data_IF_320316945023
#
_entry.id   IF_320316945023
#
_cell.length_a   1.000
_cell.length_b   1.000
_cell.length_c   1.000
_cell.angle_alpha   90.00
_cell.angle_beta   90.00
_cell.angle_gamma   90.00
#
_symmetry.space_group_name_H-M   'P 1'
#
loop_
_entity.id
_entity.type
_entity.pdbx_description
1 polymer ?
#
# COMPACT_ATOMS: atom_id res chain seq x y z
N UNK A 1 -2.34 -4.71 22.33
CA UNK A 1 -3.08 -4.58 21.22
C UNK A 1 -2.78 -3.27 20.23
N UNK A 2 -2.44 -2.62 19.13
CA UNK A 2 -2.46 -1.43 18.31
C UNK A 2 -3.69 -0.71 18.71
N UNK A 3 -3.13 0.96 18.64
CA UNK A 3 -4.12 1.38 18.76
C UNK A 3 -5.43 1.59 16.83
N UNK A 4 -6.49 1.93 17.48
CA UNK A 4 -7.42 2.07 15.93
C UNK A 4 -7.35 3.69 16.09
N UNK A 5 -7.91 3.45 14.99
CA UNK A 5 -8.17 5.49 14.01
C UNK A 5 -9.55 5.04 12.95
N UNK A 6 -10.01 5.87 12.72
CA UNK A 6 -10.79 5.89 11.24
C UNK A 6 -10.27 6.10 10.22
N UNK A 7 -10.76 5.40 9.16
CA UNK A 7 -10.09 5.71 7.99
C UNK A 7 -10.44 6.68 7.05
N UNK A 8 -9.74 7.78 7.89
CA UNK A 8 -9.83 9.04 7.43
C UNK A 8 -11.14 9.68 8.12
N UNK A 9 -11.34 10.85 7.99
CA UNK A 9 -12.89 11.84 8.31
C UNK A 9 -14.25 11.76 7.57
N UNK A 10 -13.54 10.45 6.13
CA UNK A 10 -15.34 10.48 5.33
C UNK A 10 -15.51 9.47 5.56
N UNK A 11 -15.43 8.60 6.74
CA UNK A 11 -15.87 7.33 7.12
C UNK A 11 -15.95 7.02 8.41
N UNK A 12 -16.98 6.24 9.23
CA UNK A 12 -16.60 5.43 10.21
C UNK A 12 -15.81 4.72 10.68
N UNK A 13 -15.28 3.88 10.09
CA UNK A 13 -14.73 2.53 9.61
C UNK A 13 -13.35 2.73 10.36
N UNK A 14 -12.99 1.96 11.47
CA UNK A 14 -12.15 1.40 12.32
C UNK A 14 -11.35 0.71 11.67
N UNK A 15 -9.95 1.35 11.90
CA UNK A 15 -8.65 0.40 11.25
C UNK A 15 -7.81 0.62 12.27
N UNK A 16 -6.45 -0.23 12.80
CA UNK A 16 -5.57 -0.05 13.16
C UNK A 16 -4.46 0.91 12.62
N UNK A 17 -3.34 1.76 13.52
CA UNK A 17 -2.47 2.05 12.82
C UNK A 17 -1.43 1.45 12.10
N UNK A 18 -1.79 -0.14 11.59
CA UNK A 18 -0.82 -0.69 10.59
C UNK A 18 -1.84 -1.28 9.38
N UNK A 19 -1.58 -1.72 8.31
CA UNK A 19 -2.41 -2.29 7.49
C UNK A 19 -1.34 -3.58 6.90
N UNK A 20 -1.43 -4.88 7.28
CA UNK A 20 -0.65 -6.09 6.41
C UNK A 20 -1.02 -5.90 5.01
N UNK A 21 0.35 -5.49 4.37
CA UNK A 21 0.08 -5.47 2.83
C UNK A 21 0.94 -7.00 2.41
N UNK A 22 -0.31 -7.85 1.62
CA UNK A 22 0.02 -8.96 1.76
C UNK A 22 1.02 -9.82 0.02
N UNK A 23 1.61 -8.45 -0.39
CA UNK A 23 2.34 -8.63 -1.78
C UNK A 23 3.25 -9.74 -1.95
N UNK A 24 3.57 -10.07 -0.62
CA UNK A 24 4.76 -11.31 -0.66
C UNK A 24 4.12 -12.74 -0.20
N UNK A 25 2.46 -12.38 -0.27
CA UNK A 25 2.10 -13.77 -0.10
C UNK A 25 1.27 -14.41 -1.26
N UNK A 26 1.02 -15.86 -2.08
CA UNK A 26 1.01 -16.00 -3.07
C UNK A 26 1.65 -17.79 -3.24
N UNK A 27 1.24 -18.09 -4.53
CA UNK A 27 2.27 -19.12 -5.38
C UNK A 27 3.42 -18.69 -5.45
N UNK A 28 4.52 -19.05 -5.16
CA UNK A 28 6.19 -19.02 -5.88
C UNK A 28 6.00 -19.83 -7.27
N UNK A 29 6.38 -18.54 -8.16
CA UNK A 29 6.80 -18.66 -9.19
C UNK A 29 5.49 -18.46 -10.29
N UNK A 30 4.19 -17.74 -9.59
CA UNK A 30 3.11 -17.55 -10.43
C UNK A 30 3.09 -15.87 -10.49
N UNK A 31 2.99 -15.21 -11.48
CA UNK A 31 3.08 -13.76 -11.88
C UNK A 31 4.24 -13.22 -12.14
N UNK A 32 4.29 -12.28 -11.33
CA UNK A 32 5.80 -10.83 -11.70
C UNK A 32 6.40 -11.23 -10.35
N UNK A 33 6.17 -12.13 -9.55
CA UNK A 33 6.58 -12.02 -8.50
C UNK A 33 7.60 -12.87 -7.57
N UNK A 34 7.74 -13.70 -8.72
CA UNK A 34 9.28 -14.48 -8.53
C UNK A 34 9.15 -15.38 -7.55
N UNK A 35 10.42 -16.41 -7.05
CA UNK A 35 10.46 -17.06 -6.04
C UNK A 35 10.82 -16.68 -4.47
N UNK A 36 9.94 -15.36 -3.77
CA UNK A 36 10.39 -14.78 -3.33
C UNK A 36 9.06 -15.10 -1.94
N UNK A 37 8.22 -15.08 -2.65
CA UNK A 37 6.68 -15.08 -2.16
C UNK A 37 6.43 -16.58 -1.63
N UNK A 38 5.71 -15.98 -0.58
CA UNK A 38 5.44 -17.21 0.65
C UNK A 38 4.16 -17.89 0.19
N UNK A 39 4.16 -19.17 0.30
CA UNK A 39 2.61 -19.73 0.24
C UNK A 39 2.33 -20.12 1.93
N UNK A 40 0.74 -20.50 1.50
CA UNK A 40 -0.28 -20.69 2.59
C UNK A 40 0.33 -20.96 4.20
N UNK A 41 0.82 -22.26 3.90
CA UNK A 41 1.96 -22.45 5.08
C UNK A 41 2.95 -21.83 5.83
N UNK A 42 3.52 -20.85 5.12
CA UNK A 42 4.60 -20.28 5.75
C UNK A 42 3.86 -18.37 6.01
N UNK A 43 2.88 -18.58 5.29
CA UNK A 43 2.07 -17.26 6.01
C UNK A 43 1.07 -17.15 6.76
N UNK A 44 0.67 -18.17 6.92
CA UNK A 44 -0.61 -18.65 8.64
C UNK A 44 0.71 -18.13 9.84
N UNK A 45 1.44 -18.65 10.14
CA UNK A 45 2.76 -17.74 11.23
C UNK A 45 2.01 -16.70 11.35
N UNK A 46 2.45 -15.99 10.34
CA UNK A 46 2.18 -14.04 10.14
C UNK A 46 0.58 -13.42 10.30
N UNK A 47 -0.09 -14.55 9.83
CA UNK A 47 -1.91 -13.47 9.73
C UNK A 47 -1.88 -13.82 11.63
N UNK A 48 -1.48 -15.43 12.23
CA UNK A 48 -2.03 -15.52 13.23
C UNK A 48 -1.26 -14.28 14.06
N UNK A 49 -0.08 -14.34 14.24
CA UNK A 49 0.54 -13.10 15.02
C UNK A 49 0.30 -12.06 14.66
N UNK A 50 -0.57 -11.49 13.55
CA UNK A 50 -1.01 -10.23 13.13
C UNK A 50 -2.35 -9.75 13.92
N UNK A 51 -3.04 -10.72 13.88
CA UNK A 51 -4.30 -10.92 14.43
C UNK A 51 -4.08 -10.85 15.93
N UNK A 52 -3.40 -11.57 16.50
CA UNK A 52 -2.90 -11.59 18.41
C UNK A 52 -2.50 -10.12 18.63
N UNK A 53 -1.77 -9.72 17.42
CA UNK A 53 -1.61 -8.06 18.23
C UNK A 53 -2.63 -7.23 17.93
N UNK A 54 -3.62 -7.41 17.40
CA UNK A 54 -4.61 -6.55 17.20
C UNK A 54 -4.54 -6.17 15.62
N UNK A 55 -3.59 -6.50 14.41
CA UNK A 55 -3.70 -6.14 13.04
C UNK A 55 -4.54 -6.86 12.88
N UNK A 56 -5.75 -6.06 12.41
CA UNK A 56 -6.92 -6.83 11.14
C UNK A 56 -7.39 -6.32 10.08
N UNK A 57 -6.07 -5.39 9.70
CA UNK A 57 -6.82 -4.70 8.57
C UNK A 57 -5.33 -5.09 7.31
N UNK A 58 -5.73 -5.84 6.36
CA UNK A 58 -5.27 -6.55 5.32
C UNK A 58 -5.25 -5.64 3.99
N UNK A 59 -4.18 -5.64 3.40
CA UNK A 59 -4.32 -4.90 2.22
C UNK A 59 -3.62 -6.12 0.44
N UNK A 60 -4.95 -6.26 -0.06
CA UNK A 60 -3.81 -7.20 -1.38
C UNK A 60 -4.39 -6.80 -2.67
N UNK A 61 -4.35 -7.04 -3.86
CA UNK A 61 -4.79 -6.74 -5.30
C UNK A 61 -4.50 -7.94 -6.10
N UNK A 62 -5.40 -7.85 -6.79
CA UNK A 62 -5.74 -8.77 -7.98
C UNK A 62 -4.79 -8.91 -8.54
N UNK A 63 -3.65 -8.27 -9.37
CA UNK A 63 -2.67 -8.42 -9.87
C UNK A 63 -1.23 -8.88 -8.80
N UNK A 64 -1.50 -9.03 -8.09
CA UNK A 64 -0.41 -9.99 -6.94
C UNK A 64 -0.51 -11.61 -7.49
N UNK A 65 0.49 -12.07 -7.46
CA UNK A 65 0.75 -13.05 -8.24
C UNK A 65 -0.40 -13.75 -9.25
N UNK A 66 -1.14 -12.33 -9.90
CA UNK A 66 -2.28 -13.01 -11.03
C UNK A 66 -3.23 -13.50 -9.85
N UNK A 67 -3.49 -12.75 -9.20
CA UNK A 67 -5.14 -13.69 -8.20
C UNK A 67 -4.32 -14.41 -7.24
N UNK A 68 -2.97 -15.37 -7.11
CA UNK A 68 -2.89 -16.43 -6.10
C UNK A 68 -2.73 -15.85 -4.68
N UNK A 69 -2.37 -14.39 -4.94
CA UNK A 69 -2.10 -13.63 -3.33
C UNK A 69 -3.81 -13.71 -2.88
N UNK A 70 -5.01 -13.28 -3.71
CA UNK A 70 -6.36 -13.26 -2.87
C UNK A 70 -6.61 -14.24 -2.94
N UNK A 71 -6.16 -15.49 -3.38
CA UNK A 71 -6.61 -17.05 -3.09
C UNK A 71 -6.20 -17.18 -1.79
N UNK A 72 -5.06 -16.95 -1.51
CA UNK A 72 -4.09 -17.28 -0.28
C UNK A 72 -4.60 -16.61 1.38
N UNK A 73 -4.62 -15.53 0.83
CA UNK A 73 -5.49 -14.58 1.75
C UNK A 73 -6.66 -14.82 2.76
N UNK A 74 -7.67 -14.72 1.11
CA UNK A 74 -9.12 -14.96 1.40
C UNK A 74 -8.87 -16.58 2.39
N UNK A 75 -8.54 -17.44 1.82
CA UNK A 75 -8.43 -19.15 2.59
C UNK A 75 -7.91 -18.52 4.32
N UNK A 76 -6.75 -17.26 4.31
CA UNK A 76 -6.43 -17.84 5.28
C UNK A 76 -7.17 -16.96 6.40
N UNK A 77 -7.62 -16.10 6.34
CA UNK A 77 -8.67 -14.72 6.85
C UNK A 77 -9.82 -16.13 7.01
N UNK A 78 -10.56 -16.79 6.10
CA UNK A 78 -11.64 -17.21 6.86
C UNK A 78 -11.53 -18.88 7.37
N UNK A 79 -10.08 -18.77 7.68
CA UNK A 79 -10.07 -19.98 8.24
C UNK A 79 -9.59 -19.44 9.61
N UNK A 80 -9.67 -18.23 9.69
CA UNK A 80 -8.98 -17.72 11.29
C UNK A 80 -9.49 -16.84 11.89
N UNK A 81 -10.74 -15.93 10.90
CA UNK A 81 -11.64 -14.95 11.53
C UNK A 81 -12.98 -15.09 11.31
N UNK A 82 -14.23 -14.61 11.93
CA UNK A 82 -15.40 -14.47 11.08
C UNK A 82 -15.42 -12.53 10.19
N UNK A 83 -16.24 -12.91 9.30
CA UNK A 83 -16.09 -11.72 8.22
C UNK A 83 -16.06 -10.08 8.68
N UNK A 84 -16.99 -10.37 9.99
CA UNK A 84 -17.08 -8.97 10.57
C UNK A 84 -16.01 -8.16 11.67
N UNK A 85 -14.02 -9.28 11.70
CA UNK A 85 -13.70 -9.12 12.68
C UNK A 85 -12.41 -8.44 12.12
N UNK A 86 -11.94 -8.14 10.52
CA UNK A 86 -11.20 -7.92 9.69
C UNK A 86 -11.56 -6.94 8.48
N UNK A 87 -11.00 -5.81 8.38
CA UNK A 87 -10.86 -4.78 7.07
C UNK A 87 -9.83 -5.32 6.12
N UNK A 88 -10.86 -5.63 4.98
CA UNK A 88 -10.06 -6.14 3.39
C UNK A 88 -10.25 -4.61 2.53
N UNK A 89 -8.85 -4.88 1.99
CA UNK A 89 -8.86 -3.80 0.86
C UNK A 89 -8.47 -4.83 -0.44
N UNK A 90 -8.60 -4.64 -1.52
CA UNK A 90 -8.06 -5.20 -3.00
C UNK A 90 -8.05 -4.23 -3.72
N UNK A 91 -6.98 -4.00 -4.66
CA UNK A 91 -7.43 -3.45 -6.12
C UNK A 91 -7.70 -3.76 -7.36
N UNK A 92 -8.06 -2.85 -8.37
CA UNK A 92 -8.37 -3.39 -9.90
C UNK A 92 -7.59 -2.10 -10.56
N UNK A 93 -6.84 -2.49 -11.66
CA UNK A 93 -6.81 -1.82 -13.17
C UNK A 93 -5.19 -2.10 -13.61
N UNK A 94 -4.56 -3.01 -12.89
CA UNK A 94 -3.89 -3.40 -13.45
C UNK A 94 -3.63 -4.49 -14.52
N UNK A 95 -3.38 -4.75 -16.07
CA UNK A 95 -3.20 -5.78 -16.83
C UNK A 95 -3.57 -7.42 -15.86
N UNK A 96 -4.70 -8.44 -15.69
CA UNK A 96 -4.78 -10.17 -15.62
C UNK A 96 -4.69 -10.12 -16.55
N UNK A 97 -4.24 -10.34 -17.57
CA UNK A 97 -3.74 -10.80 -18.60
C UNK A 97 -3.45 -10.34 -20.28
N UNK A 98 -3.56 -11.16 -21.09
CA UNK A 98 -3.06 -9.83 -22.59
C UNK A 98 -4.31 -9.75 -23.38
N UNK A 99 -5.56 -9.73 -22.91
CA UNK A 99 -6.60 -9.73 -23.94
C UNK A 99 -7.01 -8.17 -23.64
N UNK A 100 -7.52 -7.39 -24.67
CA UNK A 100 -7.53 -5.98 -24.45
C UNK A 100 -8.48 -5.29 -23.78
N UNK A 101 -9.15 -5.97 -22.83
CA UNK A 101 -10.04 -5.73 -21.91
C UNK A 101 -9.98 -6.40 -20.39
N UNK A 102 -8.02 -6.80 -20.33
CA UNK A 102 -7.97 -7.28 -19.30
C UNK A 102 -7.22 -6.69 -18.01
N UNK A 103 -7.81 -5.55 -18.45
CA UNK A 103 -6.48 -4.14 -17.86
C UNK A 103 -7.35 -2.80 -18.01
N UNK A 104 -6.62 -2.05 -17.35
CA UNK A 104 -7.65 -0.70 -16.99
C UNK A 104 -8.41 -0.26 -16.12
N UNK A 105 -9.17 0.78 -16.29
CA UNK A 105 -10.48 1.19 -15.43
C UNK A 105 -11.38 1.78 -16.45
N UNK A 106 -11.74 0.42 -17.73
CA UNK A 106 -13.59 0.50 -18.06
C UNK A 106 -14.41 -0.02 -16.95
N UNK A 107 -15.33 0.30 -17.40
CA UNK A 107 -16.36 0.40 -16.74
C UNK A 107 -16.92 -1.64 -16.66
N UNK A 108 -16.52 -2.66 -18.11
CA UNK A 108 -15.92 -3.65 -18.35
C UNK A 108 -15.13 -4.24 -17.24
N UNK A 109 -14.11 -3.54 -16.99
CA UNK A 109 -13.10 -4.28 -15.85
C UNK A 109 -13.00 -4.08 -14.78
N UNK A 110 -13.89 -2.76 -14.77
CA UNK A 110 -13.89 -2.33 -13.08
C UNK A 110 -15.17 -3.85 -12.49
N UNK A 111 -15.88 -4.30 -13.11
CA UNK A 111 -17.35 -4.86 -12.94
C UNK A 111 -16.62 -6.32 -12.79
N UNK A 112 -16.00 -6.40 -13.78
CA UNK A 112 -15.79 -8.44 -13.93
C UNK A 112 -14.45 -8.97 -13.18
N UNK A 113 -13.50 -7.58 -12.79
CA UNK A 113 -12.50 -7.14 -11.66
C UNK A 113 -12.50 -7.93 -10.65
N UNK A 114 -13.38 -6.43 -9.81
CA UNK A 114 -13.92 -7.10 -8.62
C UNK A 114 -14.86 -8.22 -8.18
N UNK A 115 -15.58 -8.99 -9.54
CA UNK A 115 -16.32 -10.23 -9.21
C UNK A 115 -15.37 -11.11 -9.50
N UNK A 116 -14.00 -10.85 -9.89
CA UNK A 116 -13.02 -12.09 -10.03
C UNK A 116 -12.19 -12.16 -8.54
N UNK A 117 -11.98 -10.68 -8.09
CA UNK A 117 -11.34 -10.58 -7.01
C UNK A 117 -12.73 -11.22 -5.43
N UNK A 118 -13.68 -10.90 -5.66
CA UNK A 118 -14.53 -11.51 -4.68
C UNK A 118 -14.81 -12.97 -4.66
N UNK A 119 -14.44 -13.88 -5.65
CA UNK A 119 -14.21 -15.21 -5.95
C UNK A 119 -13.04 -15.88 -5.57
N UNK A 120 -11.84 -15.32 -5.56
CA UNK A 120 -10.62 -15.99 -5.53
C UNK A 120 -10.50 -15.69 -3.66
N UNK A 121 -11.29 -14.13 -3.06
CA UNK A 121 -11.26 -14.56 -1.50
C UNK A 121 -12.36 -15.43 -1.07
N UNK A 122 -13.24 -15.22 -1.89
CA UNK A 122 -14.11 -16.08 -1.03
C UNK A 122 -15.09 -15.44 -0.06
N UNK A 123 -15.36 -14.04 -0.86
CA UNK A 123 -16.32 -13.06 0.08
C UNK A 123 -17.55 -12.07 -1.03
N UNK A 124 -18.62 -11.97 -0.17
CA UNK A 124 -19.41 -10.89 -0.53
C UNK A 124 -19.16 -9.68 -1.04
N UNK A 125 -18.35 -9.83 -0.30
CA UNK A 125 -17.72 -7.84 -0.44
C UNK A 125 -16.47 -7.77 0.45
N UNK A 126 -15.77 -6.34 -0.29
CA UNK A 126 -14.85 -6.03 0.57
C UNK A 126 -15.11 -4.88 0.98
N UNK A 127 -14.16 -4.39 2.48
CA UNK A 127 -14.35 -2.73 2.61
C UNK A 127 -14.09 -1.72 2.00
N UNK A 128 -12.68 -2.04 0.88
CA UNK A 128 -12.43 -1.17 0.43
C UNK A 128 -11.84 -1.43 -0.86
N UNK A 129 -12.42 -1.29 -2.50
CA UNK A 129 -12.00 -1.17 -3.53
C UNK A 129 -10.97 -0.14 -3.85
N UNK A 130 -9.74 -0.38 -4.42
CA UNK A 130 -8.50 0.43 -4.69
C UNK A 130 -8.64 1.00 -5.99
N UNK A 131 -8.61 1.83 -6.72
CA UNK A 131 -8.23 1.80 -8.30
C UNK A 131 -7.02 1.84 -8.06
N UNK A 132 -5.76 1.19 -8.63
CA UNK A 132 -4.53 0.32 -8.16
C UNK A 132 -3.50 1.90 -9.00
N UNK A 133 -4.03 2.55 -10.19
CA UNK A 133 -3.19 3.48 -10.72
C UNK A 133 -4.50 4.50 -11.45
N UNK A 134 -3.84 5.80 -11.84
CA UNK A 134 -5.03 6.53 -12.44
C UNK A 134 -5.14 5.87 -14.06
N UNK A 135 -6.37 6.22 -14.80
CA UNK A 135 -6.94 5.56 -15.68
C UNK A 135 -5.76 5.92 -16.94
N UNK A 136 -5.13 7.22 -17.10
CA UNK A 136 -4.44 7.22 -18.00
C UNK A 136 -3.04 6.96 -17.62
N UNK A 137 -2.55 6.19 -16.51
CA UNK A 137 -1.22 5.67 -16.27
C UNK A 137 -1.01 4.23 -16.67
N UNK A 138 -1.71 3.63 -16.86
CA UNK A 138 -2.10 2.02 -17.41
C UNK A 138 -1.56 1.92 -18.97
N UNK A 139 -0.66 1.06 -19.23
CA UNK A 139 0.14 1.05 -20.49
C UNK A 139 -1.08 -0.36 -20.91
N UNK A 140 -0.98 0.12 -22.32
CA UNK A 140 -2.47 -0.92 -23.38
C UNK A 140 -3.43 -0.87 -22.98
N UNK A 141 -4.20 -0.24 -21.91
CA UNK A 141 -5.50 -0.02 -21.82
C UNK A 141 -6.04 1.52 -21.95
N UNK A 142 -7.27 1.40 -22.75
CA UNK A 142 -7.71 2.21 -23.30
C UNK A 142 -8.31 3.35 -22.21
N UNK A 143 -7.38 4.38 -22.10
CA UNK A 143 -8.48 5.36 -21.16
C UNK A 143 -9.46 6.27 -21.19
N UNK A 144 -10.56 5.63 -21.00
CA UNK A 144 -11.96 6.16 -21.39
C UNK A 144 -12.26 7.53 -20.29
N UNK A 145 -13.15 8.24 -20.62
CA UNK A 145 -13.52 9.00 -19.71
C UNK A 145 -13.51 8.75 -18.03
N UNK A 146 -13.57 9.75 -17.63
CA UNK A 146 -13.08 9.60 -16.23
C UNK A 146 -14.78 9.51 -15.46
N UNK A 147 -15.64 9.90 -15.92
CA UNK A 147 -17.07 9.81 -15.58
C UNK A 147 -17.34 7.83 -15.33
N UNK A 148 -17.30 7.30 -16.86
CA UNK A 148 -17.25 6.08 -16.71
C UNK A 148 -16.69 5.21 -15.86
N UNK A 149 -15.42 5.92 -15.10
CA UNK A 149 -14.33 4.79 -14.38
C UNK A 149 -15.51 5.35 -13.20
N UNK A 150 -15.82 6.51 -13.02
CA UNK A 150 -16.42 6.51 -11.37
C UNK A 150 -17.71 6.23 -11.37
N UNK A 151 -18.55 6.29 -12.18
CA UNK A 151 -19.95 5.57 -12.37
C UNK A 151 -20.06 4.70 -12.10
N UNK A 152 -19.04 3.68 -12.66
CA UNK A 152 -18.60 1.84 -12.68
C UNK A 152 -18.07 1.46 -11.05
N UNK A 153 -17.90 2.51 -10.69
CA UNK A 153 -17.21 2.66 -8.72
C UNK A 153 -18.24 2.85 -8.11
N UNK A 154 -19.36 3.79 -8.42
CA UNK A 154 -20.26 4.05 -7.33
C UNK A 154 -20.98 2.74 -8.01
N UNK A 155 -21.19 2.44 -8.89
CA UNK A 155 -22.29 1.15 -8.94
C UNK A 155 -21.61 -0.12 -8.13
N UNK A 156 -20.94 -0.37 -7.75
CA UNK A 156 -19.88 -1.72 -7.41
C UNK A 156 -20.18 -1.54 -6.02
N UNK A 157 -19.77 0.23 -5.33
CA UNK A 157 -20.98 0.46 -3.87
C UNK A 157 -21.92 0.49 -3.63
N UNK A 158 -22.73 0.10 -4.42
CA UNK A 158 -23.92 0.13 -4.69
C UNK A 158 -24.49 -0.71 -4.47
N UNK A 159 -24.22 -1.72 -5.55
CA UNK A 159 -24.06 -3.08 -5.62
C UNK A 159 -23.80 -4.22 -4.54
N UNK A 160 -22.88 -3.50 -3.26
CA UNK A 160 -22.87 -4.22 -1.59
C UNK A 160 -21.61 -5.02 -2.12
N UNK A 161 -20.78 -4.70 -3.47
CA UNK A 161 -19.35 -5.61 -3.35
C UNK A 161 -18.36 -4.65 -2.57
N UNK A 162 -18.26 -3.66 -2.82
CA UNK A 162 -17.23 -2.60 -1.83
C UNK A 162 -18.12 -1.63 -1.15
N UNK A 163 -17.42 -1.51 0.31
CA UNK A 163 -18.22 -0.74 1.08
C UNK A 163 -17.64 1.00 0.79
N UNK A 164 -16.50 0.63 0.47
CA UNK A 164 -15.66 1.96 0.42
C UNK A 164 -14.80 2.12 -1.08
N UNK A 165 -14.38 3.27 -1.49
CA UNK A 165 -13.44 3.22 -2.31
C UNK A 165 -12.18 3.77 -2.16
N UNK A 166 -10.96 3.36 -2.74
CA UNK A 166 -9.98 4.37 -3.17
C UNK A 166 -9.06 4.28 -3.57
N UNK A 167 -8.12 5.37 -3.90
CA UNK A 167 -7.12 5.44 -4.89
C UNK A 167 -5.83 5.24 -4.96
N UNK A 168 -4.89 5.08 -5.86
CA UNK A 168 -3.36 4.53 -5.54
C UNK A 168 -2.63 5.21 -6.52
N UNK A 169 -1.69 6.40 -5.98
CA UNK A 169 -0.60 6.36 -7.03
C UNK A 169 -0.95 7.04 -7.76
N UNK A 170 -1.76 8.83 -8.09
CA UNK A 170 -1.00 9.46 -9.18
C UNK A 170 -0.88 10.84 -8.71
N UNK A 171 -0.95 11.66 -9.60
CA UNK A 171 -0.58 13.21 -9.05
C UNK A 171 -2.11 13.83 -8.20
N UNK A 172 -1.97 14.38 -7.66
CA UNK A 172 -3.42 15.44 -6.83
C UNK A 172 -3.86 16.29 -7.58
N UNK A 173 -3.97 16.97 -8.67
CA UNK A 173 -4.60 16.90 -9.55
C UNK A 173 -5.81 15.83 -10.38
N UNK A 174 -4.75 14.80 -10.53
CA UNK A 174 -5.53 13.66 -11.27
C UNK A 174 -6.49 13.22 -10.20
N UNK A 175 -6.22 13.06 -8.82
CA UNK A 175 -7.24 12.86 -7.32
C UNK A 175 -8.20 13.72 -7.12
N UNK A 176 -8.00 15.15 -7.87
CA UNK A 176 -9.09 16.35 -7.61
C UNK A 176 -9.76 15.91 -8.14
N UNK A 177 -9.45 16.01 -9.82
CA UNK A 177 -10.45 15.62 -10.69
C UNK A 177 -11.24 14.34 -10.34
N UNK A 178 -10.86 13.28 -9.87
CA UNK A 178 -11.75 12.17 -9.89
C UNK A 178 -12.64 12.41 -8.60
N UNK A 179 -12.34 12.88 -7.66
CA UNK A 179 -12.81 13.40 -6.61
C UNK A 179 -14.42 14.39 -6.64
N UNK A 180 -13.91 15.50 -7.88
CA UNK A 180 -14.87 16.56 -8.17
C UNK A 180 -15.67 16.13 -8.71
N UNK A 181 -15.77 14.77 -9.91
CA UNK A 181 -15.93 14.00 -11.14
C UNK A 181 -17.21 13.90 -10.24
N UNK A 182 -16.65 12.81 -9.23
CA UNK A 182 -18.21 12.37 -7.89
C UNK A 182 -18.85 13.30 -7.18
N UNK A 183 -18.07 14.00 -6.86
CA UNK A 183 -19.09 14.95 -6.25
C UNK A 183 -20.14 15.90 -6.98
N UNK A 184 -19.92 15.91 -8.01
CA UNK A 184 -21.44 16.82 -9.10
C UNK A 184 -21.96 16.06 -9.74
N UNK A 185 -21.91 14.71 -9.37
CA UNK A 185 -22.53 13.43 -10.13
C UNK A 185 -23.68 12.82 -8.87
N UNK A 186 -22.98 13.20 -7.66
CA UNK A 186 -23.65 12.95 -6.16
C UNK A 186 -23.70 11.57 -6.26
N UNK A 187 -21.78 10.65 -6.68
CA UNK A 187 -21.34 9.40 -6.79
C UNK A 187 -20.55 9.41 -5.57
N UNK A 188 -20.25 7.83 -4.95
CA UNK A 188 -19.15 7.34 -3.97
C UNK A 188 -17.87 8.70 -4.57
N UNK A 189 -17.33 9.21 -3.11
CA UNK A 189 -15.89 9.20 -3.25
C UNK A 189 -14.99 8.62 -2.81
N UNK A 190 -13.63 9.01 -2.91
CA UNK A 190 -12.28 8.02 -2.40
C UNK A 190 -12.38 8.61 -0.74
N UNK A 191 -12.36 7.50 0.09
CA UNK A 191 -12.28 7.81 1.27
C UNK A 191 -10.65 7.52 1.64
N UNK A 192 -9.82 7.04 0.72
CA UNK A 192 -8.11 7.25 1.04
C UNK A 192 -7.43 6.95 -0.04
N UNK A 193 -6.06 7.48 -0.16
CA UNK A 193 -4.96 7.49 -0.64
C UNK A 193 -4.29 6.06 -0.39
N UNK A 194 -3.38 5.70 -1.73
CA UNK A 194 -2.30 4.48 -1.20
C UNK A 194 -1.49 5.16 -1.96
N UNK A 195 -0.69 6.30 -1.36
CA UNK A 195 0.37 6.70 -2.12
C UNK A 195 1.95 5.90 -1.58
N UNK A 196 2.74 6.18 -2.73
CA UNK A 196 4.25 6.05 -2.54
C UNK A 196 5.27 7.12 -1.29
N UNK A 197 5.38 6.69 -0.45
CA UNK A 197 5.89 7.89 0.82
C UNK A 197 6.61 7.13 1.75
N UNK A 198 8.16 7.84 2.08
CA UNK A 198 8.88 7.16 3.09
C UNK A 198 9.89 8.26 3.28
N UNK A 199 10.48 8.15 3.95
CA UNK A 199 11.57 9.31 4.55
C UNK A 199 12.90 9.26 3.23
N UNK A 200 12.83 8.66 2.32
CA UNK A 200 13.92 9.03 1.30
C UNK A 200 12.67 8.87 -0.26
N UNK A 201 11.40 9.33 -0.07
CA UNK A 201 10.62 9.71 -1.15
C UNK A 201 9.63 10.81 -0.53
N UNK A 202 9.52 11.89 -0.80
CA UNK A 202 8.34 12.58 0.16
C UNK A 202 8.21 13.82 -1.11
N UNK A 203 8.05 13.41 -2.07
CA UNK A 203 7.51 13.97 -3.15
C UNK A 203 5.71 14.37 -3.32
N UNK A 204 5.36 13.43 -2.35
CA UNK A 204 3.84 13.60 -1.65
C UNK A 204 3.34 14.54 -0.94
N UNK A 205 4.67 15.42 -0.03
CA UNK A 205 4.24 16.28 0.74
C UNK A 205 4.03 17.37 -0.30
N UNK A 206 4.48 17.67 -1.59
CA UNK A 206 4.23 19.06 -2.23
C UNK A 206 2.86 19.13 -2.21
N UNK A 207 1.64 18.45 -2.90
CA UNK A 207 0.72 18.44 -3.20
C UNK A 207 -0.42 16.90 -2.38
N UNK A 208 0.07 16.38 -2.95
CA UNK A 208 -1.42 14.71 -2.45
C UNK A 208 -1.51 15.00 -1.22
N UNK A 209 -0.44 14.48 0.09
CA UNK A 209 -0.64 14.85 1.21
C UNK A 209 -1.62 15.88 2.00
N UNK A 210 -0.93 16.89 1.89
CA UNK A 210 -1.42 17.82 2.12
C UNK A 210 -3.21 18.72 1.55
N UNK A 211 -3.46 18.06 0.20
CA UNK A 211 -5.27 17.84 -0.70
C UNK A 211 -5.82 16.50 -0.05
N UNK A 212 -5.18 15.87 0.76
CA UNK A 212 -5.84 14.29 1.49
C UNK A 212 -6.19 14.62 2.86
N UNK A 213 -5.51 15.88 3.24
CA UNK A 213 -5.89 16.53 4.81
C UNK A 213 -6.42 16.92 4.90
N UNK A 214 -6.45 18.47 3.96
CA UNK A 214 -7.83 19.28 3.68
C UNK A 214 -8.96 18.76 3.48
N UNK A 215 -8.62 17.56 2.43
CA UNK A 215 -10.23 16.94 2.66
C UNK A 215 -10.88 16.03 2.95
N UNK A 216 -10.10 15.52 4.54
CA UNK A 216 -10.14 14.26 5.16
C UNK A 216 -10.22 12.78 4.74
N UNK A 217 -9.12 12.77 3.69
CA UNK A 217 -9.12 11.65 2.63
C UNK A 217 -7.72 10.93 3.58
N UNK A 218 -8.42 9.71 4.33
CA UNK A 218 -6.82 8.81 4.94
C UNK A 218 -5.58 8.89 3.84
N UNK A 219 -4.50 8.85 4.36
CA UNK A 219 -3.02 8.41 3.82
C UNK A 219 -2.98 6.72 4.55
N UNK A 220 -2.65 6.14 3.41
CA UNK A 220 -2.24 4.64 3.32
C UNK A 220 -1.13 4.38 2.22
N UNK A 221 0.43 4.90 2.78
CA UNK A 221 1.65 4.85 2.33
C UNK A 221 1.90 3.37 2.00
N UNK A 222 2.26 2.81 0.84
CA UNK A 222 3.09 1.92 0.83
C UNK A 222 4.48 1.92 0.51
N UNK A 223 5.29 0.94 0.42
CA UNK A 223 6.88 1.04 0.64
C UNK A 223 7.39 1.82 2.06
N UNK A 224 6.80 2.03 3.13
CA UNK A 224 7.10 2.28 3.78
C UNK A 224 8.46 2.52 4.28
N UNK A 225 8.91 1.24 4.46
CA UNK A 225 10.60 0.65 4.81
C UNK A 225 11.18 1.04 3.50
N UNK A 226 10.87 1.84 2.10
CA UNK A 226 11.67 1.53 0.88
C UNK A 226 12.22 0.03 0.19
N UNK A 227 11.28 -0.75 0.31
CA UNK A 227 12.02 -1.93 0.02
C UNK A 227 12.87 -2.54 0.87
N UNK A 228 13.26 -2.14 2.09
CA UNK A 228 14.21 -2.53 2.86
C UNK A 228 15.56 -1.91 3.09
N UNK A 229 15.62 -0.55 2.58
CA UNK A 229 16.51 0.61 3.00
C UNK A 229 16.56 1.22 3.89
N UNK A 230 15.43 1.13 4.29
CA UNK A 230 15.56 1.99 5.43
C UNK A 230 14.98 0.82 6.62
N UNK A 231 15.36 -0.17 6.65
CA UNK A 231 15.05 -1.55 7.46
C UNK A 231 16.85 -2.15 7.96
N UNK A 232 17.38 -0.91 7.14
CA UNK A 232 19.43 -1.91 7.06
C UNK A 232 19.45 -2.97 6.58
N UNK A 233 18.80 -3.23 5.24
CA UNK A 233 18.79 -4.26 4.82
C UNK A 233 20.06 -4.56 3.46
N UNK A 234 20.33 -3.45 3.39
CA UNK A 234 21.57 -3.12 2.52
C UNK A 234 22.53 -2.09 3.10
N UNK A 235 23.97 -2.42 2.76
CA UNK A 235 25.04 -1.57 3.17
C UNK A 235 25.50 -0.59 1.98
N UNK A 236 25.00 0.65 2.51
CA UNK A 236 25.64 1.77 1.73
C UNK A 236 25.52 1.86 0.06
N UNK A 237 24.88 0.33 -0.34
CA UNK A 237 24.76 0.61 -1.72
C UNK A 237 23.79 -0.59 -1.88
N UNK A 238 23.10 -0.68 -3.38
CA UNK A 238 22.12 -1.87 -4.10
C UNK A 238 22.64 -2.99 -3.99
N UNK A 239 24.00 -3.20 -4.30
CA UNK A 239 24.75 -4.20 -3.85
C UNK A 239 25.01 -5.05 -2.74
N UNK A 240 24.72 -4.28 -2.15
CA UNK A 240 24.99 -5.05 -0.73
C UNK A 240 23.76 -5.75 0.22
N UNK A 241 22.63 -5.96 -0.60
CA UNK A 241 21.51 -6.09 -0.24
C UNK A 241 21.85 -8.03 0.10
N UNK A 242 20.95 -8.01 1.27
CA UNK A 242 20.80 -9.77 2.37
C UNK A 242 19.58 -9.51 2.12
N UNK A 243 18.55 -9.38 1.37
CA UNK A 243 16.91 -10.04 1.13
C UNK A 243 17.13 -10.82 0.46
N UNK A 244 16.07 -11.64 0.19
CA UNK A 244 15.63 -13.15 -0.97
C UNK A 244 15.21 -11.71 -2.35
N UNK A 245 14.23 -11.08 -1.82
CA UNK A 245 13.95 -9.31 -2.92
C UNK A 245 14.97 -9.10 -2.93
N UNK A 246 16.28 -8.62 -3.00
CA UNK A 246 17.15 -7.97 -3.25
C UNK A 246 18.35 -8.69 -4.43
N UNK A 247 17.85 -9.73 -4.02
CA UNK A 247 18.76 -11.06 -5.18
C UNK A 247 18.35 -11.35 -6.40
N UNK A 248 16.90 -10.88 -6.48
CA UNK A 248 15.95 -11.68 -7.45
C UNK A 248 15.40 -10.58 -8.47
N UNK A 249 14.45 -10.25 -9.40
CA UNK A 249 13.88 -9.73 -10.45
C UNK A 249 13.27 -8.24 -9.69
N UNK A 250 12.99 -8.45 -8.40
CA UNK A 250 12.45 -6.84 -7.32
C UNK A 250 13.72 -6.17 -7.30
N UNK A 251 15.01 -6.55 -7.48
CA UNK A 251 16.19 -5.82 -7.17
C UNK A 251 15.95 -4.31 -8.44
N UNK A 252 15.52 -4.82 -9.75
CA UNK A 252 15.40 -3.94 -10.66
C UNK A 252 14.08 -2.65 -10.37
N UNK A 253 13.35 -3.12 -9.82
CA UNK A 253 12.07 -2.24 -9.33
C UNK A 253 12.59 -1.27 -8.00
N UNK A 254 13.57 -2.23 -7.47
CA UNK A 254 14.33 -0.96 -6.36
C UNK A 254 15.37 -0.19 -6.25
N UNK A 255 15.68 -0.90 -7.72
CA UNK A 255 16.87 0.37 -8.60
C UNK A 255 15.69 1.32 -9.54
N UNK A 256 14.89 1.09 -9.66
CA UNK A 256 14.14 2.40 -10.46
C UNK A 256 13.93 3.45 -9.62
N UNK A 257 13.50 2.62 -8.48
CA UNK A 257 12.46 3.44 -7.02
C UNK A 257 14.05 4.45 -6.23
N UNK A 258 14.93 3.73 -6.26
CA UNK A 258 15.83 4.15 -4.96
C UNK A 258 17.42 3.86 -5.72
N UNK A 259 18.12 5.25 -5.85
CA UNK A 259 19.35 4.87 -6.53
C UNK A 259 20.59 5.76 -6.07
N UNK A 260 19.71 6.70 -5.36
CA UNK A 260 20.92 8.22 -4.97
C UNK A 260 21.50 7.90 -3.53
N UNK A 261 22.83 8.83 -3.70
CA UNK A 261 24.15 8.56 -2.95
C UNK A 261 23.07 9.14 -1.04
N UNK A 262 22.29 9.88 -1.59
CA UNK A 262 20.95 10.60 -0.43
C UNK A 262 20.06 9.01 -0.12
N UNK A 263 19.75 8.40 -0.29
CA UNK A 263 18.93 7.78 -0.24
C UNK A 263 19.62 6.94 1.06
N UNK A 264 20.73 6.56 1.08
CA UNK A 264 21.79 5.94 1.98
C UNK A 264 22.18 6.50 2.94
N UNK A 265 22.37 8.01 2.78
CA UNK A 265 22.72 8.94 3.84
C UNK A 265 21.37 9.17 4.72
N UNK A 266 20.78 9.08 4.53
CA UNK A 266 19.48 9.00 5.09
C UNK A 266 18.99 7.78 5.94
N UNK A 267 19.22 6.51 5.30
CA UNK A 267 19.30 5.42 6.00
C UNK A 267 20.34 5.13 7.03
N UNK A 268 21.27 5.55 6.93
CA UNK A 268 22.49 5.65 7.92
C UNK A 268 22.29 6.31 8.95
N UNK A 269 21.61 7.78 8.74
CA UNK A 269 20.82 8.35 10.13
C UNK A 269 19.48 7.37 10.48
N UNK A 270 18.95 6.83 10.27
CA UNK A 270 17.91 5.70 10.55
C UNK A 270 18.47 5.11 11.43
N UNK A 271 19.71 4.20 11.28
CA UNK A 271 20.37 3.53 11.66
C UNK A 271 21.11 3.74 12.98
N UNK A 272 21.72 4.56 12.77
CA UNK A 272 22.32 5.22 14.01
C UNK A 272 21.06 5.74 14.87
N UNK A 273 20.07 6.85 14.54
CA UNK A 273 18.98 7.11 15.47
C UNK A 273 18.73 5.67 16.11
N UNK A 274 18.32 4.65 15.72
CA UNK A 274 17.58 3.49 16.18
C UNK A 274 18.88 2.46 16.83
N UNK A 275 20.29 2.53 16.67
CA UNK A 275 21.16 1.81 17.97
C UNK A 275 21.37 2.85 19.11
N UNK A 276 21.02 4.47 18.71
CA UNK A 276 21.24 4.86 20.03
C UNK A 276 19.70 4.61 20.94
N UNK A 277 18.64 4.88 20.35
CA UNK A 277 17.46 4.04 21.31
C UNK A 277 17.51 2.74 21.61
N UNK A 278 18.23 2.10 20.90
CA UNK A 278 18.07 0.09 21.25
C UNK A 278 17.08 -0.47 20.77
N UNK A 279 16.40 0.00 19.28
CA UNK A 279 15.22 -0.20 18.54
C UNK A 279 16.02 -0.68 17.50
N UNK A 280 15.16 -0.89 16.41
CA UNK A 280 15.23 -1.51 14.63
C UNK A 280 14.85 -0.69 14.08
N UNK A 281 15.83 0.19 12.81
CA UNK A 281 15.65 0.81 12.02
C UNK A 281 14.46 0.85 11.34
N UNK A 282 13.69 -0.44 11.43
CA UNK A 282 12.50 -0.11 10.36
C UNK A 282 11.57 0.48 11.79
N UNK A 283 11.68 0.18 12.72
CA UNK A 283 10.87 0.50 14.28
C UNK A 283 10.72 2.55 13.79
N UNK A 284 12.41 2.82 13.88
CA UNK A 284 12.49 4.90 13.49
C UNK A 284 11.54 4.77 11.92
N UNK A 285 12.01 4.47 11.23
CA UNK A 285 11.46 4.68 9.68
C UNK A 285 9.41 4.17 9.71
N UNK A 286 8.82 3.29 10.57
CA UNK A 286 7.33 3.91 10.85
C UNK A 286 6.82 4.89 11.31
N UNK A 287 7.94 5.04 12.77
CA UNK A 287 7.72 5.95 13.81
C UNK A 287 7.91 7.46 13.41
N UNK A 288 8.51 7.35 12.25
CA UNK A 288 8.77 8.94 11.64
C UNK A 288 7.49 9.00 10.87
N UNK A 289 6.93 7.78 9.98
CA UNK A 289 5.55 7.91 9.08
C UNK A 289 4.04 7.98 9.96
N UNK A 290 4.33 7.27 10.72
CA UNK A 290 3.06 7.51 11.73
C UNK A 290 3.43 8.91 12.35
N UNK A 291 4.20 9.95 12.49
CA UNK A 291 4.40 11.36 13.05
C UNK A 291 3.89 12.10 11.96
N UNK A 292 3.79 11.95 10.95
CA UNK A 292 3.07 12.90 9.72
C UNK A 292 1.47 12.75 9.70
N UNK A 293 0.62 14.07 9.34
CA UNK A 293 -0.22 14.42 9.77
C UNK A 293 -1.04 13.80 8.45
N UNK A 294 -2.10 13.07 8.71
CA UNK A 294 -3.16 12.18 7.15
C UNK A 294 -2.56 11.17 7.37
N UNK A 295 -1.44 10.25 7.96
CA UNK A 295 -1.09 9.17 8.13
C UNK A 295 -1.90 8.29 9.09
N UNK A 296 -2.55 7.30 8.12
CA UNK A 296 -3.63 5.98 8.90
C UNK A 296 -3.18 5.31 9.24
N UNK A 297 -2.58 4.36 8.09
CA UNK A 297 -2.30 3.14 8.47
C UNK A 297 -1.56 2.73 7.40
N UNK A 298 0.03 2.85 7.28
CA UNK A 298 1.09 2.38 6.51
C UNK A 298 0.76 1.16 5.78
N UNK A 299 1.03 0.41 4.76
CA UNK A 299 1.20 -0.97 4.08
C UNK A 299 2.12 -0.87 4.49
N UNK A 300 2.31 -2.10 5.36
CA UNK A 300 4.12 -2.99 5.54
C UNK A 300 3.77 -4.37 5.08
N UNK A 301 4.69 -4.90 4.24
CA UNK A 301 5.02 -5.98 4.27
C UNK A 301 6.06 -6.89 4.86
N UNK A 302 5.82 -8.32 5.54
CA UNK A 302 6.87 -8.94 6.31
C UNK A 302 6.65 -10.24 5.83
N UNK A 303 8.24 -10.95 5.80
CA UNK A 303 8.03 -12.16 5.65
C UNK A 303 8.61 -13.28 6.99
N UNK A 304 8.52 -12.87 8.28
CA UNK A 304 8.82 -13.54 9.26
C UNK A 304 7.89 -12.83 10.26
N UNK A 305 7.41 -13.62 11.34
CA UNK A 305 6.76 -13.27 12.24
C UNK A 305 7.41 -11.77 13.55
N UNK A 306 8.84 -12.26 13.73
CA UNK A 306 9.97 -11.15 14.18
C UNK A 306 10.16 -9.79 13.76
N UNK A 307 9.30 -9.53 11.91
CA UNK A 307 9.36 -8.14 11.54
C UNK A 307 8.07 -7.79 11.74
N UNK A 308 6.95 -8.46 11.96
CA UNK A 308 5.63 -8.30 12.15
C UNK A 308 5.61 -7.32 13.41
N UNK A 309 6.51 -8.01 14.49
CA UNK A 309 6.18 -7.71 15.90
C UNK A 309 6.76 -6.62 16.25
N UNK A 310 8.20 -6.18 15.62
CA UNK A 310 9.13 -5.31 15.28
C UNK A 310 8.34 -3.54 15.04
N UNK A 311 7.25 -4.10 13.85
CA UNK A 311 6.40 -2.79 13.42
C UNK A 311 5.26 -2.45 14.22
N UNK A 312 4.92 -3.72 14.87
CA UNK A 312 3.71 -3.43 15.93
C UNK A 312 4.49 -2.20 16.88
N UNK A 313 5.58 -3.01 17.81
CA UNK A 313 6.06 -2.18 18.16
C UNK A 313 6.58 -0.79 18.07
N UNK A 314 6.60 -0.37 17.19
CA UNK A 314 6.87 0.96 16.17
C UNK A 314 5.84 1.97 16.43
N UNK A 315 4.28 1.41 16.59
CA UNK A 315 3.15 2.15 16.58
C UNK A 315 3.42 2.59 17.94
N UNK A 316 4.27 2.59 19.10
CA UNK A 316 4.43 2.89 20.61
C UNK A 316 5.41 3.86 20.20
N UNK A 317 6.39 3.97 19.56
CA UNK A 317 7.76 5.07 19.55
C UNK A 317 7.07 6.04 19.11
N UNK A 318 7.54 7.67 20.09
CA UNK A 318 7.56 8.70 19.74
C UNK A 318 9.21 9.51 19.37
N UNK A 319 8.98 10.24 18.41
CA UNK A 319 10.07 11.07 17.99
C UNK A 319 10.34 12.43 18.48
N UNK A 320 11.03 12.82 18.77
CA UNK A 320 10.93 14.16 19.17
C UNK A 320 11.18 15.11 18.31
N UNK A 321 11.10 16.39 18.37
CA UNK A 321 11.08 17.27 16.63
C UNK A 321 12.36 17.77 16.27
N UNK A 322 13.61 17.05 17.51
CA UNK A 322 14.53 17.00 16.91
C UNK A 322 15.43 15.56 16.40
N UNK A 323 14.19 14.64 16.97
CA UNK A 323 14.60 13.56 15.97
C UNK A 323 14.15 13.21 14.43
N UNK A 324 12.98 13.92 14.40
CA UNK A 324 12.42 14.67 13.11
C UNK A 324 12.91 15.39 12.02
N UNK A 325 13.55 16.24 12.58
CA UNK A 325 14.38 17.28 11.87
C UNK A 325 16.01 16.46 11.44
N UNK A 326 16.41 15.68 12.74
CA UNK A 326 17.90 15.55 12.02
C UNK A 326 17.65 14.47 10.88
N UNK A 327 16.59 13.44 10.97
CA UNK A 327 16.14 12.30 9.98
C UNK A 327 15.60 13.41 8.66
N UNK A 328 15.50 13.77 8.21
CA UNK A 328 14.66 14.48 7.24
C UNK A 328 15.36 16.09 6.83
N UNK A 329 16.62 16.43 7.23
CA UNK A 329 17.37 17.29 7.01
C UNK A 329 18.45 17.06 5.86
N UNK A 330 18.57 15.69 5.65
CA UNK A 330 19.35 15.59 4.11
C UNK A 330 18.63 15.15 3.04
N UNK A 331 16.63 15.37 2.88
CA UNK A 331 16.36 15.13 2.01
C UNK A 331 16.75 16.61 0.87
N UNK A 332 16.52 16.07 0.02
CA UNK A 332 16.53 17.22 -1.57
C UNK A 332 15.50 16.89 -2.54
N UNK A 333 14.78 17.21 -2.95
CA UNK A 333 13.61 16.68 -3.88
C UNK A 333 14.18 16.26 -4.97
N UNK A 334 13.35 15.35 -5.30
CA UNK A 334 13.45 13.89 -6.56
C UNK A 334 12.29 14.46 -7.45
N UNK A 335 12.95 13.25 -9.03
CA UNK A 335 11.88 13.90 -9.62
C UNK A 335 10.75 12.88 -9.28
N UNK A 336 9.76 13.10 -9.49
CA UNK A 336 8.61 12.63 -9.16
C UNK A 336 8.26 11.35 -10.04
N UNK A 337 7.78 9.82 -8.86
CA UNK A 337 8.30 8.63 -9.49
C UNK A 337 6.78 8.23 -10.28
N UNK A 338 5.93 9.10 -10.91
CA UNK A 338 4.26 8.93 -11.22
C UNK A 338 5.00 9.45 -12.73
N UNK A 339 6.05 10.13 -13.41
CA UNK A 339 5.92 10.92 -14.20
C UNK A 339 7.04 9.62 -15.14
N UNK A 340 7.47 8.67 -14.65
CA UNK A 340 7.96 7.55 -15.27
C UNK A 340 7.36 6.59 -15.80
N UNK A 341 6.46 6.55 -16.32
CA UNK A 341 5.24 6.12 -17.33
C UNK A 341 4.56 6.63 -18.26
N UNK A 342 4.74 7.91 -18.30
CA UNK A 342 3.92 8.70 -19.24
C UNK A 342 5.39 9.00 -20.72
N UNK A 343 6.04 8.45 -20.82
CA UNK A 343 7.25 8.72 -21.96
C UNK A 343 6.89 7.18 -23.00
#
# INVERSE_FOLDING_TARGET
MLETTTLGERTSLRVPRLCLGTMNFGEPGRGHQGDWTLGIDEARPIFEAAIESGLFYFDTADVYGVGACEEVVGQLLRDLLSRDQYVINTKVAMPMGRGANQGGLSRKHIIEGVDSSLRRLGLEYVDQLIIHRHPHAIRGASAGPIEETMEALNDVVKAGKALHIGASSMFAWQFAELQLTAKINGWTQFVSMQNHYNLIYREEEREMNPYCVSTGVALQPWSPLARGILAGAYQGSLDGGTTNRSKGQDRTRTESLYRGEMDFAIADRVITLADERGCRPAQIAIAWLLSKPGITAPVVGVSRVEQLEQLVEACSIELSADDVSHLEELYQPVENLLSIGTS
#
